data_IF_009401689430
#
_entry.id   IF_009401689430
#
_cell.length_a   1.000
_cell.length_b   1.000
_cell.length_c   1.000
_cell.angle_alpha   90.00
_cell.angle_beta   90.00
_cell.angle_gamma   90.00
#
_symmetry.space_group_name_H-M   'P 1'
#
loop_
_entity.id
_entity.type
_entity.pdbx_description
1 polymer ?
#
# COMPACT_ATOMS: atom_id res chain seq x y z
N UNK A 1 -41.57 -3.24 -2.37
CA UNK A 1 -40.26 -2.19 -1.70
C UNK A 1 -39.77 -2.21 -3.41
N UNK A 2 -39.86 -1.32 -4.39
CA UNK A 2 -38.37 -1.14 -5.33
C UNK A 2 -36.87 -0.83 -4.91
N UNK A 3 -36.15 -1.86 -4.95
CA UNK A 3 -34.60 -1.54 -4.61
C UNK A 3 -34.38 -0.75 -6.06
N UNK A 4 -33.90 0.70 -5.72
CA UNK A 4 -33.16 1.89 -6.55
C UNK A 4 -31.70 0.91 -7.21
N UNK A 5 -32.12 -0.01 -8.25
CA UNK A 5 -31.02 0.26 -8.85
C UNK A 5 -30.22 1.70 -9.14
N UNK A 6 -29.42 2.00 -8.44
CA UNK A 6 -28.32 2.63 -8.59
C UNK A 6 -27.57 2.45 -9.72
N UNK A 7 -27.29 3.46 -10.73
CA UNK A 7 -26.74 3.89 -12.01
C UNK A 7 -25.36 3.31 -11.49
N UNK A 8 -25.17 1.74 -11.41
CA UNK A 8 -23.56 1.06 -12.56
C UNK A 8 -22.52 2.13 -13.31
N UNK A 9 -22.28 3.26 -13.13
CA UNK A 9 -21.60 3.85 -13.37
C UNK A 9 -20.82 3.05 -14.29
N UNK A 10 -20.52 3.00 -15.56
CA UNK A 10 -20.18 1.79 -16.24
C UNK A 10 -18.13 2.71 -16.26
N UNK A 11 -17.67 1.60 -16.06
CA UNK A 11 -16.15 1.61 -15.56
C UNK A 11 -15.57 1.49 -17.43
N UNK A 12 -14.88 2.15 -17.86
CA UNK A 12 -14.36 2.24 -19.12
C UNK A 12 -13.17 1.49 -18.70
N UNK A 13 -13.00 0.52 -19.95
CA UNK A 13 -11.37 -0.15 -20.02
C UNK A 13 -9.98 0.78 -20.81
N UNK A 14 -9.18 0.50 -20.72
CA UNK A 14 -8.17 1.22 -20.89
C UNK A 14 -8.28 2.73 -21.06
N UNK A 15 -8.47 2.98 -19.81
CA UNK A 15 -7.96 4.25 -19.25
C UNK A 15 -7.91 4.61 -18.06
N UNK A 16 -7.01 5.56 -17.84
CA UNK A 16 -6.42 6.31 -16.42
C UNK A 16 -7.61 7.05 -15.71
N UNK A 17 -7.60 6.18 -14.71
CA UNK A 17 -8.85 7.08 -13.56
C UNK A 17 -7.76 8.24 -12.91
N UNK A 18 -7.70 9.13 -12.78
CA UNK A 18 -6.68 10.19 -11.57
C UNK A 18 -8.13 10.63 -10.71
N UNK A 19 -7.99 9.40 -9.38
CA UNK A 19 -8.90 9.32 -8.43
C UNK A 19 -8.83 8.41 -7.09
N UNK A 20 -9.14 8.02 -6.42
CA UNK A 20 -8.85 7.26 -4.67
C UNK A 20 -9.33 6.22 -5.41
N UNK A 21 -8.18 5.04 -5.52
CA UNK A 21 -8.47 4.18 -5.81
C UNK A 21 -9.62 3.07 -5.43
N UNK A 22 -10.45 3.38 -4.19
CA UNK A 22 -11.33 2.92 -3.63
C UNK A 22 -12.83 3.16 -4.56
N UNK A 23 -12.63 4.41 -4.85
CA UNK A 23 -13.48 4.88 -5.67
C UNK A 23 -13.61 4.29 -7.11
N UNK A 24 -12.92 4.30 -7.91
CA UNK A 24 -12.38 3.07 -8.96
C UNK A 24 -12.98 1.80 -9.12
N UNK A 25 -12.70 1.29 -7.79
CA UNK A 25 -12.91 0.13 -7.57
C UNK A 25 -14.10 -0.46 -7.30
N UNK A 26 -14.90 0.29 -6.70
CA UNK A 26 -16.13 0.35 -6.09
C UNK A 26 -17.60 0.44 -7.03
N UNK A 27 -17.17 1.09 -8.16
CA UNK A 27 -17.72 1.22 -9.60
C UNK A 27 -17.69 0.05 -10.80
N UNK A 28 -16.14 -1.11 -10.62
CA UNK A 28 -16.14 -1.95 -11.30
C UNK A 28 -17.45 -3.12 -11.16
N UNK A 29 -17.69 -3.76 -12.10
CA UNK A 29 -18.58 -5.04 -12.10
C UNK A 29 -18.09 -6.08 -11.21
N UNK A 30 -18.45 -7.12 -10.38
CA UNK A 30 -17.91 -8.46 -9.86
C UNK A 30 -17.56 -9.43 -10.91
N UNK A 31 -16.09 -10.38 -10.67
CA UNK A 31 -16.22 -10.97 -11.70
C UNK A 31 -15.51 -10.00 -13.23
N UNK A 32 -14.95 -8.68 -12.74
CA UNK A 32 -14.45 -8.15 -13.57
C UNK A 32 -12.96 -8.10 -14.12
N UNK A 33 -12.31 -8.17 -13.28
CA UNK A 33 -10.62 -8.13 -13.26
C UNK A 33 -10.06 -9.44 -13.66
N UNK A 34 -9.13 -10.10 -14.65
CA UNK A 34 -8.05 -10.57 -14.48
C UNK A 34 -7.20 -10.78 -13.48
N UNK A 35 -6.23 -9.75 -13.24
CA UNK A 35 -5.28 -9.56 -12.11
C UNK A 35 -5.06 -7.94 -12.03
N UNK A 36 -4.61 -7.91 -10.90
CA UNK A 36 -4.49 -5.96 -10.40
C UNK A 36 -2.44 -6.34 -9.95
N UNK A 37 -2.16 -5.69 -10.55
CA UNK A 37 -0.93 -5.17 -10.30
C UNK A 37 -0.89 -3.73 -9.77
N UNK A 38 -0.38 -3.81 -8.20
CA UNK A 38 -0.09 -2.48 -7.41
C UNK A 38 0.90 -2.30 -6.72
N UNK A 39 1.52 -0.91 -6.30
CA UNK A 39 2.57 -0.92 -5.22
C UNK A 39 2.59 0.75 -4.41
N UNK A 40 1.31 0.09 -3.40
CA UNK A 40 0.77 1.39 -2.74
C UNK A 40 1.99 2.14 -2.23
N UNK A 41 1.54 3.34 -1.51
CA UNK A 41 2.79 3.78 -1.12
C UNK A 41 3.49 3.35 0.54
N UNK A 42 4.37 3.16 0.36
CA UNK A 42 4.82 2.54 1.57
C UNK A 42 4.83 3.27 2.97
N UNK A 43 4.89 2.57 3.82
CA UNK A 43 4.70 3.04 5.02
C UNK A 43 5.80 4.27 5.59
N UNK A 44 5.36 5.41 6.02
CA UNK A 44 6.54 6.76 6.35
C UNK A 44 7.77 6.60 5.16
N UNK A 45 7.70 6.05 4.03
CA UNK A 45 8.59 6.29 3.88
C UNK A 45 8.90 7.99 2.46
N UNK A 46 7.28 8.61 1.92
CA UNK A 46 7.15 9.72 1.26
C UNK A 46 6.12 10.24 1.57
N UNK A 47 6.13 11.71 1.76
CA UNK A 47 4.98 12.01 1.55
C UNK A 47 4.61 12.81 -0.10
N UNK A 48 4.02 12.56 -0.29
CA UNK A 48 3.42 13.45 -2.20
C UNK A 48 2.71 14.38 -1.86
N UNK A 49 2.04 14.94 -0.75
CA UNK A 49 1.87 16.34 -0.46
C UNK A 49 -0.10 16.72 -0.73
N UNK A 50 -0.55 15.11 -0.83
CA UNK A 50 -1.84 15.43 -1.33
C UNK A 50 -2.89 15.07 0.26
N UNK A 51 -3.32 15.29 0.00
CA UNK A 51 -4.45 15.00 1.60
C UNK A 51 -5.20 13.93 1.38
N UNK A 52 -5.42 13.23 2.58
CA UNK A 52 -6.14 11.61 2.48
C UNK A 52 -4.74 10.69 1.29
N UNK A 53 -3.75 11.21 1.23
CA UNK A 53 -2.56 10.07 0.94
C UNK A 53 -2.52 8.95 1.78
N UNK A 54 -2.31 7.47 1.71
CA UNK A 54 -1.90 6.26 2.47
C UNK A 54 -0.26 6.13 2.32
N UNK A 55 0.33 5.74 3.20
CA UNK A 55 1.70 5.82 3.56
C UNK A 55 1.92 6.82 4.66
N UNK A 56 1.22 7.62 5.15
CA UNK A 56 1.56 8.38 6.23
C UNK A 56 1.06 8.62 7.21
N UNK A 57 -0.12 7.33 7.68
CA UNK A 57 -1.19 7.22 9.04
C UNK A 57 0.24 7.23 10.34
N UNK A 58 -0.80 7.43 11.04
CA UNK A 58 0.12 7.48 12.66
C UNK A 58 0.59 6.16 13.30
N UNK A 59 0.42 5.23 12.62
CA UNK A 59 0.65 3.91 13.31
C UNK A 59 0.50 3.14 11.76
N UNK A 60 1.47 1.50 12.35
CA UNK A 60 1.61 1.06 10.87
C UNK A 60 0.40 0.14 10.96
N UNK A 61 -0.53 0.04 12.05
CA UNK A 61 -2.03 -0.95 11.80
C UNK A 61 -3.26 0.15 11.42
N UNK A 62 -2.93 1.24 11.19
CA UNK A 62 -3.76 1.79 10.46
C UNK A 62 -3.40 1.81 9.13
N UNK A 63 -2.43 1.88 8.74
CA UNK A 63 -1.40 1.50 7.12
C UNK A 63 -2.21 0.23 7.11
N UNK A 64 -1.53 -0.72 7.61
CA UNK A 64 -2.15 -2.37 6.85
C UNK A 64 -4.04 -1.75 6.65
N UNK A 65 -4.29 -1.63 7.74
CA UNK A 65 -6.64 -1.76 7.81
C UNK A 65 -6.28 -0.90 6.24
N UNK A 66 -5.80 0.18 5.87
CA UNK A 66 -6.59 1.01 4.70
C UNK A 66 -6.16 -0.13 3.19
N UNK A 67 -4.71 -0.92 3.91
CA UNK A 67 -4.36 -2.23 2.22
C UNK A 67 -5.25 -2.85 2.46
N UNK A 68 -5.46 -3.34 3.97
CA UNK A 68 -6.60 -4.50 3.81
C UNK A 68 -8.05 -4.18 3.25
N UNK A 69 -8.51 -3.30 3.77
CA UNK A 69 -9.71 -2.32 2.78
C UNK A 69 -9.43 -2.82 1.47
N UNK A 70 -8.80 -1.86 0.61
CA UNK A 70 -8.69 -1.96 -0.61
C UNK A 70 -8.81 -3.20 -1.19
N UNK A 71 -7.99 -4.40 -0.43
CA UNK A 71 -8.13 -5.96 -0.68
C UNK A 71 -9.48 -6.59 -0.98
N UNK A 72 -10.48 -6.07 0.68
CA UNK A 72 -11.83 -6.68 0.46
C UNK A 72 -12.67 -5.83 -0.36
N UNK A 73 -12.01 -4.61 -1.07
CA UNK A 73 -12.88 -4.12 -2.05
C UNK A 73 -12.74 -4.85 -3.59
N UNK A 74 -11.28 -5.49 -3.57
CA UNK A 74 -10.67 -5.96 -4.89
C UNK A 74 -11.19 -7.41 -5.06
N UNK A 75 -11.34 -7.94 -4.14
CA UNK A 75 -11.96 -9.80 -3.77
C UNK A 75 -12.97 -9.87 -4.51
N UNK A 76 -14.49 -9.13 -4.64
CA UNK A 76 -15.16 -9.25 -5.56
C UNK A 76 -15.00 -8.92 -6.85
N UNK A 77 -14.15 -8.19 -7.21
CA UNK A 77 -13.96 -7.79 -8.66
C UNK A 77 -13.40 -8.69 -8.92
N UNK A 78 -12.54 -9.35 -8.69
CA UNK A 78 -11.83 -10.76 -9.21
C UNK A 78 -12.32 -11.77 -9.94
N UNK A 79 -11.95 -12.07 -11.37
CA UNK A 79 -12.70 -13.31 -11.82
C UNK A 79 -12.03 -14.80 -11.27
N UNK A 80 -13.03 -15.63 -11.22
CA UNK A 80 -12.43 -16.71 -10.66
C UNK A 80 -11.15 -17.35 -11.36
N UNK A 81 -9.98 -17.42 -10.34
CA UNK A 81 -8.59 -17.93 -10.94
C UNK A 81 -8.01 -16.61 -11.28
N UNK A 82 -8.37 -15.26 -10.94
CA UNK A 82 -7.93 -13.74 -10.79
C UNK A 82 -6.63 -13.62 -9.89
N UNK A 83 -5.77 -12.86 -10.23
CA UNK A 83 -4.38 -12.45 -9.49
C UNK A 83 -4.58 -11.31 -8.93
N UNK A 84 -3.63 -11.17 -7.61
CA UNK A 84 -3.66 -9.76 -7.19
C UNK A 84 -1.42 -10.12 -7.24
N UNK A 85 -1.31 -9.10 -7.14
CA UNK A 85 0.55 -8.58 -6.95
C UNK A 85 0.46 -7.49 -6.66
N UNK A 86 0.70 -7.45 -5.23
CA UNK A 86 1.41 -5.84 -4.65
C UNK A 86 2.52 -6.39 -3.91
N UNK A 87 3.58 -4.93 -4.58
CA UNK A 87 4.63 -4.53 -3.99
C UNK A 87 4.84 -4.17 -2.87
N UNK A 88 5.28 -4.24 -1.96
CA UNK A 88 5.73 -3.51 -0.43
C UNK A 88 6.96 -3.41 0.26
N UNK A 89 7.36 -2.52 0.24
CA UNK A 89 8.55 -2.07 1.28
C UNK A 89 8.45 -2.46 2.66
N UNK A 90 9.57 -2.68 3.75
CA UNK A 90 9.35 -2.98 4.77
C UNK A 90 10.45 -1.84 5.10
N UNK A 91 10.20 -1.37 6.46
CA UNK A 91 10.64 -0.84 7.46
C UNK A 91 10.93 -0.97 9.11
N UNK A 92 12.11 0.10 9.71
CA UNK A 92 12.35 -0.66 10.45
C UNK A 92 11.82 0.18 11.90
N UNK A 93 11.71 -0.03 13.02
CA UNK A 93 10.88 1.02 13.96
C UNK A 93 11.91 2.06 14.45
N UNK A 94 11.99 2.94 14.40
CA UNK A 94 12.61 4.57 14.98
C UNK A 94 13.61 5.16 13.44
N UNK A 95 13.22 4.04 12.32
CA UNK A 95 13.97 4.63 11.03
C UNK A 95 12.63 5.57 10.08
N UNK A 96 13.20 7.03 9.80
CA UNK A 96 12.20 7.77 9.36
C UNK A 96 12.98 9.48 10.35
N UNK A 97 12.41 10.38 9.44
CA UNK A 97 12.53 11.82 9.71
C UNK A 97 13.81 12.40 9.62
N UNK A 98 14.96 11.71 9.78
CA UNK A 98 16.42 12.14 10.19
C UNK A 98 17.58 11.75 8.89
N UNK A 99 17.10 11.22 7.99
CA UNK A 99 18.30 10.43 7.47
C UNK A 99 17.71 10.43 5.91
N UNK A 100 17.27 10.87 5.93
CA UNK A 100 16.79 11.43 4.13
C UNK A 100 17.28 12.38 3.54
N UNK A 101 17.96 12.34 2.35
CA UNK A 101 18.83 13.68 1.69
C UNK A 101 17.30 14.44 1.18
N UNK A 102 17.03 15.73 2.32
CA UNK A 102 16.20 16.81 2.06
C UNK A 102 17.07 17.91 1.45
N UNK A 103 18.32 17.96 1.16
CA UNK A 103 19.49 19.09 1.12
C UNK A 103 18.96 19.79 -0.27
N UNK A 104 19.20 21.05 -1.03
CA UNK A 104 19.46 21.24 -2.00
C UNK A 104 20.34 20.47 -3.05
N UNK A 105 19.30 20.03 -3.99
CA UNK A 105 20.03 18.84 -4.68
C UNK A 105 19.36 17.33 -4.46
N UNK A 106 19.34 16.88 -3.33
CA UNK A 106 19.16 16.12 -2.86
C UNK A 106 18.12 15.33 -3.05
N UNK A 107 18.11 13.47 -2.81
CA UNK A 107 17.25 12.41 -3.30
C UNK A 107 15.65 13.28 -3.33
N UNK A 108 15.37 14.05 -2.09
CA UNK A 108 14.08 14.11 -1.12
C UNK A 108 13.81 15.79 -1.64
N UNK A 109 14.90 16.44 -2.02
CA UNK A 109 14.98 18.33 -2.53
C UNK A 109 13.50 18.66 -2.55
N UNK A 110 12.95 19.40 -1.77
CA UNK A 110 11.42 19.85 -1.91
C UNK A 110 10.70 19.12 -1.63
N UNK A 111 11.17 18.09 -0.73
CA UNK A 111 9.91 16.78 -0.21
C UNK A 111 9.55 17.38 0.81
N UNK A 112 8.37 17.43 1.43
CA UNK A 112 8.08 17.59 3.23
C UNK A 112 8.85 16.47 4.00
N UNK A 113 9.08 17.06 4.84
CA UNK A 113 10.11 15.87 5.85
C UNK A 113 9.08 14.82 6.56
N UNK A 114 8.93 13.50 6.44
CA UNK A 114 8.29 12.51 6.92
C UNK A 114 8.80 12.49 8.72
N UNK A 115 7.71 12.79 9.62
CA UNK A 115 7.82 12.54 11.00
C UNK A 115 8.13 10.70 11.19
N UNK A 116 8.77 10.53 12.02
CA UNK A 116 8.96 9.36 12.10
C UNK A 116 7.52 8.96 13.36
N UNK A 117 6.86 7.84 12.79
CA UNK A 117 5.87 7.50 13.62
C UNK A 117 6.18 6.98 14.63
N UNK A 118 5.18 7.09 15.91
CA UNK A 118 5.14 6.10 16.96
C UNK A 118 5.25 4.40 16.99
N UNK A 119 5.99 3.73 17.29
CA UNK A 119 5.75 2.53 16.90
C UNK A 119 6.16 1.87 18.73
N UNK A 120 5.00 1.12 19.27
CA UNK A 120 5.33 0.01 20.56
C UNK A 120 5.87 -0.86 20.03
N UNK A 121 7.26 -0.82 19.40
CA UNK A 121 7.61 -1.85 18.80
C UNK A 121 9.38 -1.29 19.80
N UNK A 122 10.89 -2.21 19.95
CA UNK A 122 11.93 -1.77 20.09
C UNK A 122 12.47 -0.85 18.77
N UNK A 123 13.12 -0.16 18.92
CA UNK A 123 14.14 1.00 18.41
C UNK A 123 14.85 -0.43 17.51
N UNK A 124 15.24 -0.14 15.86
CA UNK A 124 15.86 -0.93 15.09
C UNK A 124 15.41 -2.39 14.64
N UNK A 125 13.62 -2.69 14.99
CA UNK A 125 13.08 -4.07 14.86
C UNK A 125 12.60 -3.54 13.94
N UNK A 126 12.76 -4.87 12.40
CA UNK A 126 12.12 -4.79 11.17
C UNK A 126 10.52 -5.14 11.46
N UNK A 127 10.01 -4.19 10.95
CA UNK A 127 8.32 -4.16 11.51
C UNK A 127 7.52 -5.52 10.69
N UNK A 128 8.24 -5.64 9.75
CA UNK A 128 7.70 -7.15 8.57
C UNK A 128 5.97 -6.58 8.13
N UNK A 129 6.04 -5.71 7.72
CA UNK A 129 5.25 -5.01 6.79
C UNK A 129 4.36 -5.55 5.74
N UNK A 130 5.18 -6.40 5.01
CA UNK A 130 4.54 -6.98 4.03
C UNK A 130 4.08 -8.11 3.96
N UNK A 131 5.19 -9.12 5.26
CA UNK A 131 4.31 -10.09 5.82
C UNK A 131 2.86 -10.22 6.84
N UNK A 132 3.56 -8.94 7.82
CA UNK A 132 1.92 -8.84 8.26
C UNK A 132 0.72 -8.20 7.27
N UNK A 133 0.73 -7.63 5.93
CA UNK A 133 -0.28 -7.45 5.34
C UNK A 133 -0.66 -9.09 4.52
N UNK A 134 0.32 -9.70 4.47
CA UNK A 134 -0.08 -11.33 3.68
C UNK A 134 -0.62 -12.07 5.13
N UNK A 135 -0.25 -12.01 6.25
CA UNK A 135 -0.90 -12.65 6.95
C UNK A 135 -2.64 -12.13 7.03
N UNK A 136 -2.97 -11.11 7.09
CA UNK A 136 -4.23 -10.34 7.21
C UNK A 136 -5.07 -10.77 5.98
N UNK A 137 -4.23 -10.28 4.90
CA UNK A 137 -5.01 -11.08 3.84
C UNK A 137 -5.35 -12.17 4.01
N UNK A 138 -4.34 -13.94 4.15
CA UNK A 138 -4.95 -14.76 4.54
C UNK A 138 -6.69 -14.93 5.68
N UNK A 139 -5.91 -13.98 6.58
CA UNK A 139 -7.07 -14.31 7.85
C UNK A 139 -8.66 -13.28 6.90
N UNK A 140 -8.76 -12.87 6.07
CA UNK A 140 -9.82 -12.31 5.60
C UNK A 140 -9.79 -13.13 4.19
N UNK A 141 -9.39 -14.35 4.14
CA UNK A 141 -9.98 -15.25 3.30
C UNK A 141 -8.88 -15.60 1.66
N UNK A 142 -7.71 -14.89 1.57
CA UNK A 142 -6.81 -14.60 0.19
C UNK A 142 -5.84 -16.05 0.43
N UNK A 143 -5.69 -16.10 -0.78
CA UNK A 143 -5.22 -17.55 -0.81
C UNK A 143 -3.41 -16.98 -1.40
N UNK A 144 -2.47 -17.06 -0.47
CA UNK A 144 -1.47 -16.40 -0.50
C UNK A 144 -0.46 -17.86 -0.89
N UNK A 145 0.09 -17.29 -2.66
CA UNK A 145 0.40 -18.02 -3.36
C UNK A 145 2.19 -18.22 -3.22
N UNK A 146 2.70 -17.35 -3.46
CA UNK A 146 4.16 -16.54 -3.20
C UNK A 146 4.29 -15.25 -2.15
N UNK A 147 5.69 -15.67 -2.09
CA UNK A 147 6.34 -14.42 -1.30
C UNK A 147 7.66 -14.50 -1.55
N UNK A 148 7.79 -13.32 -2.89
CA UNK A 148 9.05 -12.64 -4.13
C UNK A 148 10.03 -11.91 -3.56
N UNK A 149 11.15 -12.19 -3.25
CA UNK A 149 11.81 -10.95 -2.20
C UNK A 149 12.38 -10.43 -3.70
N UNK A 150 12.19 -8.89 -3.38
CA UNK A 150 13.18 -8.60 -4.99
C UNK A 150 14.41 -8.35 -4.79
N UNK A 151 15.50 -8.87 -4.81
CA UNK A 151 16.54 -9.25 -4.83
C UNK A 151 17.45 -7.66 -5.60
N UNK A 152 17.88 -6.56 -5.11
CA UNK A 152 18.67 -5.49 -5.83
C UNK A 152 20.33 -6.16 -5.56
N UNK A 153 21.06 -6.45 -6.71
CA UNK A 153 22.19 -6.30 -6.70
C UNK A 153 23.65 -5.16 -5.83
N UNK A 154 22.50 -3.65 -6.20
CA UNK A 154 23.23 -2.55 -5.75
C UNK A 154 22.20 -2.12 -4.59
N UNK A 155 21.87 -2.53 -3.82
CA UNK A 155 20.62 -2.07 -2.64
C UNK A 155 21.52 -1.18 -1.82
N UNK A 156 20.52 0.17 -1.48
CA UNK A 156 21.31 0.96 -0.66
C UNK A 156 21.43 -0.23 1.17
N UNK A 157 22.38 0.29 1.63
CA UNK A 157 22.72 -0.03 2.85
C UNK A 157 21.31 0.40 3.83
N UNK A 158 21.46 0.09 4.94
CA UNK A 158 20.20 -0.57 5.81
C UNK A 158 20.77 1.11 6.60
N UNK A 159 19.43 1.73 6.50
CA UNK A 159 19.33 2.51 7.88
C UNK A 159 19.73 2.98 9.34
N UNK A 160 19.64 1.19 9.63
CA UNK A 160 19.57 1.11 11.17
C UNK A 160 21.14 0.66 10.95
N UNK A 161 22.18 1.05 12.33
CA UNK A 161 23.41 0.74 12.56
C UNK A 161 23.17 -0.21 14.09
N UNK A 162 24.33 -0.70 14.21
CA UNK A 162 24.24 -1.90 15.23
C UNK A 162 24.77 -0.64 16.48
#
# INVERSE_FOLDING_TARGET
>A
MKINKQMQQNIETNKIYCEPCLDTVSRMPDNFLDCVITSPPYWQLRDYGYEGQWGLEPTYQEYLEHLWSLMDAIYPKLKEGGTVWVNLGDTYSGSGGSGGDYNEGGLRDGQPKVRPAKVEVKNKCLLLIPHRFAIGCIDRGWIMRNDIIWAKRNGMPESVTD
#
